data_IF_370202681870
#
_entry.id   IF_370202681870
#
_cell.length_a   1.000
_cell.length_b   1.000
_cell.length_c   1.000
_cell.angle_alpha   90.00
_cell.angle_beta   90.00
_cell.angle_gamma   90.00
#
_symmetry.space_group_name_H-M   'P 1'
#
loop_
_entity.id
_entity.type
_entity.pdbx_description
1 polymer ?
#
# COMPACT_ATOMS: atom_id res chain seq x y z
N UNK A 1 12.42 -7.65 -13.27
CA UNK A 1 11.52 -7.19 -14.11
C UNK A 1 10.15 -7.77 -14.24
N UNK A 2 9.30 -7.13 -15.18
CA UNK A 2 7.69 -6.80 -14.97
C UNK A 2 7.44 -8.15 -15.55
N UNK A 3 6.48 -8.98 -15.15
CA UNK A 3 5.78 -10.12 -16.07
C UNK A 3 3.77 -9.43 -16.03
N UNK A 4 4.01 -8.52 -17.28
CA UNK A 4 2.12 -8.06 -17.27
C UNK A 4 1.21 -9.37 -17.21
N UNK A 5 0.17 -8.99 -16.93
CA UNK A 5 -0.43 -9.73 -16.68
C UNK A 5 -2.18 -9.10 -17.19
N UNK A 6 -3.16 -9.68 -17.73
CA UNK A 6 -4.54 -9.46 -17.35
C UNK A 6 -4.68 -9.09 -15.92
N UNK A 7 -5.48 -8.46 -15.84
CA UNK A 7 -6.56 -8.45 -14.18
C UNK A 7 -6.86 -9.62 -14.18
N UNK A 8 -7.70 -10.13 -14.83
CA UNK A 8 -8.45 -11.50 -14.82
C UNK A 8 -7.46 -12.48 -14.52
N UNK A 9 -6.35 -12.37 -14.92
CA UNK A 9 -4.82 -13.35 -14.53
C UNK A 9 -4.57 -13.29 -13.57
N UNK A 10 -4.37 -11.85 -12.90
CA UNK A 10 -4.25 -11.28 -11.88
C UNK A 10 -4.84 -12.59 -10.31
N UNK A 11 -6.31 -12.02 -11.00
CA UNK A 11 -7.40 -12.07 -10.25
C UNK A 11 -7.68 -13.60 -10.02
N UNK A 12 -7.03 -14.28 -10.77
CA UNK A 12 -7.53 -15.68 -11.05
C UNK A 12 -6.29 -16.65 -9.85
N UNK A 13 -4.76 -15.69 -10.46
CA UNK A 13 -3.67 -16.10 -9.62
C UNK A 13 -4.11 -15.83 -7.80
N UNK A 14 -4.42 -14.25 -7.75
CA UNK A 14 -4.89 -14.20 -6.23
C UNK A 14 -6.11 -15.11 -5.58
N UNK A 15 -6.91 -15.04 -6.14
CA UNK A 15 -8.08 -16.10 -6.11
C UNK A 15 -7.55 -17.79 -5.72
N UNK A 16 -6.83 -17.88 -6.00
CA UNK A 16 -6.19 -19.22 -5.73
C UNK A 16 -5.22 -19.22 -4.08
N UNK A 17 -5.08 -17.79 -3.96
CA UNK A 17 -5.03 -17.69 -2.34
C UNK A 17 -6.39 -17.30 -1.68
N UNK A 18 -6.15 -17.70 -0.31
CA UNK A 18 -7.33 -17.53 0.59
C UNK A 18 -7.83 -16.27 0.50
N UNK A 19 -8.72 -15.74 0.57
CA UNK A 19 -9.31 -14.47 0.19
C UNK A 19 -8.75 -13.26 0.51
N UNK A 20 -8.01 -13.23 -0.57
CA UNK A 20 -6.83 -11.90 -0.72
C UNK A 20 -7.77 -10.70 -0.92
N UNK A 21 -8.40 -10.68 0.02
CA UNK A 21 -9.00 -9.35 -0.15
C UNK A 21 -8.28 -8.26 -0.06
N UNK A 22 -7.64 -7.65 -1.21
CA UNK A 22 -6.24 -7.39 -1.70
C UNK A 22 -6.43 -5.52 -1.72
N UNK A 23 -7.08 -5.21 -0.53
CA UNK A 23 -6.99 -4.05 -0.35
C UNK A 23 -6.64 -3.80 0.99
N UNK A 24 -4.86 -4.18 1.05
CA UNK A 24 -4.48 -2.88 1.70
C UNK A 24 -3.59 -1.99 0.60
N UNK A 25 -4.47 -1.22 0.22
CA UNK A 25 -4.21 0.73 -0.89
C UNK A 25 -3.16 0.83 -0.05
N UNK A 26 -1.47 0.75 -0.36
CA UNK A 26 -0.53 1.40 -0.04
C UNK A 26 -0.34 2.73 -1.51
N UNK A 27 -1.76 3.36 -0.92
CA UNK A 27 -2.01 4.20 -2.65
C UNK A 27 -1.17 5.47 -2.28
N UNK A 28 -0.35 5.02 -3.07
CA UNK A 28 0.72 5.89 -4.55
C UNK A 28 0.10 6.65 -4.70
N UNK A 29 -1.09 7.76 -4.20
CA UNK A 29 -1.48 8.65 -5.14
C UNK A 29 -0.63 9.37 -5.61
N UNK A 30 -0.23 9.65 -6.74
CA UNK A 30 0.44 10.82 -7.57
C UNK A 30 -0.26 11.48 -8.72
N UNK A 31 0.50 12.80 -8.88
CA UNK A 31 -0.23 13.39 -9.88
C UNK A 31 0.71 13.73 -11.00
N UNK A 32 0.46 13.35 -12.03
CA UNK A 32 1.39 13.26 -13.09
C UNK A 32 1.17 14.53 -14.09
N UNK A 33 1.92 14.82 -14.93
CA UNK A 33 1.34 15.32 -16.70
C UNK A 33 1.37 14.68 -17.95
N UNK A 34 2.18 13.86 -17.25
CA UNK A 34 2.84 12.48 -18.18
C UNK A 34 1.55 11.46 -18.09
N UNK A 35 1.46 10.40 -19.76
CA UNK A 35 0.80 9.64 -19.78
C UNK A 35 0.94 8.28 -19.06
N UNK A 36 0.61 7.31 -18.10
CA UNK A 36 1.03 6.04 -17.85
C UNK A 36 1.31 5.21 -18.73
N UNK A 37 0.53 4.94 -19.91
CA UNK A 37 0.93 4.22 -21.38
C UNK A 37 2.16 4.60 -21.55
N UNK A 38 2.70 5.76 -22.05
CA UNK A 38 3.99 6.53 -22.32
C UNK A 38 5.14 6.00 -21.48
N UNK A 39 4.78 5.72 -20.30
CA UNK A 39 5.58 5.78 -19.02
C UNK A 39 6.47 4.04 -18.59
N UNK A 40 5.30 3.35 -19.14
CA UNK A 40 4.85 1.87 -18.31
C UNK A 40 5.12 0.70 -20.09
N UNK A 41 5.07 1.89 -21.04
CA UNK A 41 5.39 0.98 -22.53
C UNK A 41 4.52 -0.26 -22.53
N UNK A 42 3.67 -0.27 -21.94
CA UNK A 42 2.52 -1.20 -21.72
C UNK A 42 1.19 -0.46 -22.00
N UNK A 43 0.05 -0.82 -22.83
CA UNK A 43 -1.55 -0.39 -22.98
C UNK A 43 -2.36 -1.23 -21.56
N UNK A 44 -2.85 -0.29 -21.25
CA UNK A 44 -4.02 -0.80 -19.97
C UNK A 44 -5.06 -1.22 -20.64
N UNK A 45 -5.82 -2.14 -19.88
CA UNK A 45 -7.16 -2.78 -19.65
C UNK A 45 -7.78 -1.61 -19.24
N UNK A 46 -9.09 -1.07 -19.74
CA UNK A 46 -10.04 -0.53 -19.84
C UNK A 46 -10.94 -0.84 -18.95
N UNK A 47 -11.69 -0.05 -17.20
CA UNK A 47 -12.77 -0.62 -16.73
C UNK A 47 -13.08 0.57 -16.06
N UNK A 48 -14.74 0.16 -15.40
CA UNK A 48 -15.60 0.88 -14.98
C UNK A 48 -15.44 0.43 -13.57
N UNK A 49 -14.97 1.48 -12.42
CA UNK A 49 -15.43 1.61 -11.55
C UNK A 49 -15.79 2.42 -10.58
N UNK A 50 -16.42 1.53 -10.11
CA UNK A 50 -17.83 2.27 -9.31
C UNK A 50 -17.12 3.42 -8.20
N UNK A 51 -17.97 4.97 -8.22
CA UNK A 51 -17.96 5.86 -7.64
C UNK A 51 -16.54 6.52 -8.23
N UNK A 52 -15.67 5.47 -9.20
CA UNK A 52 -14.58 6.18 -9.81
C UNK A 52 -14.99 6.54 -11.25
N UNK A 53 -15.48 6.02 -11.88
CA UNK A 53 -16.29 5.82 -13.16
C UNK A 53 -14.73 5.61 -14.32
N UNK A 54 -14.56 5.78 -15.42
CA UNK A 54 -13.96 5.05 -16.17
C UNK A 54 -12.25 5.19 -15.66
N UNK A 55 -11.87 4.44 -15.93
CA UNK A 55 -10.46 4.08 -15.44
C UNK A 55 -9.40 3.29 -15.93
N UNK A 56 -7.87 3.55 -16.24
CA UNK A 56 -7.05 2.42 -16.99
C UNK A 56 -6.33 1.39 -15.79
N UNK A 57 -6.12 0.31 -16.15
CA UNK A 57 -5.60 -0.73 -15.49
C UNK A 57 -4.66 -1.35 -15.83
N UNK A 58 -3.72 -0.93 -14.99
CA UNK A 58 -2.29 -2.48 -15.58
C UNK A 58 -2.10 -3.56 -14.09
N UNK A 59 -2.09 -4.83 -14.27
CA UNK A 59 -1.70 -5.82 -13.91
C UNK A 59 -0.58 -6.29 -14.34
N UNK A 60 0.18 -7.31 -12.85
CA UNK A 60 1.46 -7.90 -13.21
C UNK A 60 2.31 -8.36 -12.17
N UNK A 61 3.55 -9.08 -12.15
CA UNK A 61 4.07 -9.86 -11.64
C UNK A 61 5.56 -8.55 -11.59
N UNK A 62 5.98 -8.12 -10.14
CA UNK A 62 7.15 -7.53 -10.53
C UNK A 62 8.31 -8.32 -8.94
N UNK A 63 9.27 -9.18 -9.78
CA UNK A 63 10.07 -9.91 -9.00
C UNK A 63 9.38 -11.42 -8.67
N UNK A 64 8.70 -11.74 -8.69
CA UNK A 64 7.25 -12.44 -8.40
C UNK A 64 6.16 -11.94 -7.09
N UNK A 65 6.09 -10.84 -6.95
CA UNK A 65 5.80 -9.71 -6.08
C UNK A 65 3.79 -9.38 -6.88
N UNK A 66 2.76 -9.84 -6.84
CA UNK A 66 1.94 -9.52 -7.53
C UNK A 66 1.46 -7.76 -7.20
N UNK A 67 1.01 -6.89 -8.68
CA UNK A 67 0.62 -5.69 -8.44
C UNK A 67 -0.42 -5.29 -9.19
N UNK A 68 -1.52 -4.21 -8.83
CA UNK A 68 -1.98 -3.85 -9.49
C UNK A 68 -1.41 -2.27 -9.66
N UNK A 69 -2.21 -1.63 -10.77
CA UNK A 69 -1.65 -0.51 -10.64
C UNK A 69 -3.50 0.36 -11.60
N UNK A 70 -3.93 1.40 -11.10
CA UNK A 70 -4.80 2.30 -11.86
C UNK A 70 -4.55 3.46 -12.03
N UNK A 71 -5.11 3.67 -12.76
CA UNK A 71 -4.85 5.34 -13.38
C UNK A 71 -6.18 6.15 -13.73
N UNK A 72 -6.74 7.02 -13.47
CA UNK A 72 -7.06 7.94 -14.02
C UNK A 72 -6.59 9.27 -14.45
N UNK A 73 -7.73 9.60 -15.25
CA UNK A 73 -7.02 10.74 -16.27
C UNK A 73 -8.79 11.65 -16.12
N UNK A 74 -7.93 13.35 -15.64
CA UNK A 74 -8.58 14.05 -15.08
C UNK A 74 -7.83 15.51 -15.39
N UNK A 75 -8.64 15.85 -17.26
CA UNK A 75 -7.91 17.18 -18.07
C UNK A 75 -6.46 17.03 -18.36
N UNK A 76 -5.40 17.28 -17.84
CA UNK A 76 -4.19 17.19 -18.01
C UNK A 76 -3.36 16.55 -17.15
N UNK A 77 -4.17 15.85 -15.85
CA UNK A 77 -3.31 15.24 -14.87
C UNK A 77 -3.78 14.14 -14.82
N UNK A 78 -3.12 12.78 -14.92
CA UNK A 78 -2.78 11.59 -14.69
C UNK A 78 -2.65 11.35 -12.78
N UNK A 79 -4.11 10.85 -12.51
CA UNK A 79 -4.15 10.73 -11.03
C UNK A 79 -3.77 8.57 -11.21
N UNK A 80 -3.10 8.19 -10.25
CA UNK A 80 -3.21 6.94 -10.42
C UNK A 80 -2.74 6.28 -8.68
N UNK A 81 -2.84 4.67 -8.73
CA UNK A 81 -2.75 4.62 -7.46
C UNK A 81 -1.78 3.01 -7.62
N UNK A 82 -1.12 2.47 -6.94
CA UNK A 82 -0.90 0.87 -7.09
C UNK A 82 -1.56 0.41 -5.60
N UNK A 83 -1.63 -0.93 -5.97
CA UNK A 83 -1.83 -1.89 -5.22
C UNK A 83 -1.34 -3.15 -4.92
N UNK A 84 -0.01 -3.56 -3.86
CA UNK A 84 0.21 -4.73 -3.71
C UNK A 84 -0.02 -5.51 -2.49
N UNK A 85 0.18 -6.78 -2.45
CA UNK A 85 0.24 -7.65 -1.13
C UNK A 85 1.01 -6.95 0.12
N UNK A 86 0.62 -6.98 0.97
CA UNK A 86 1.01 -7.02 2.66
C UNK A 86 2.07 -8.43 2.89
N UNK A 87 3.37 -8.35 1.95
CA UNK A 87 4.07 -9.27 2.75
C UNK A 87 4.63 -8.54 4.26
N UNK A 88 4.11 -9.15 5.32
CA UNK A 88 4.37 -9.25 6.84
C UNK A 88 5.72 -9.96 7.31
N UNK A 89 6.80 -9.31 7.45
CA UNK A 89 8.28 -9.70 7.87
C UNK A 89 8.63 -9.57 9.63
N UNK A 90 8.49 -10.66 10.47
CA UNK A 90 8.85 -10.12 11.66
C UNK A 90 7.88 -9.29 12.37
N UNK A 91 6.78 -9.33 12.19
CA UNK A 91 5.13 -8.25 12.27
C UNK A 91 5.35 -7.22 11.80
N UNK A 92 6.00 -6.66 11.41
CA UNK A 92 6.16 -5.47 10.20
C UNK A 92 5.96 -5.74 8.81
N UNK A 93 5.56 -5.02 8.40
CA UNK A 93 5.49 -4.60 6.52
C UNK A 93 6.58 -5.10 6.15
N UNK A 94 6.73 -5.82 4.74
CA UNK A 94 8.44 -5.76 4.34
C UNK A 94 8.49 -4.41 3.38
N UNK A 95 9.69 -3.64 3.89
CA UNK A 95 9.86 -2.88 2.62
C UNK A 95 10.91 -3.06 1.87
N UNK A 96 10.96 -4.48 1.52
CA UNK A 96 11.81 -4.93 0.20
C UNK A 96 10.72 -4.80 -0.78
N UNK A 97 9.34 -4.69 -0.76
CA UNK A 97 8.03 -4.39 -1.54
C UNK A 97 8.84 -2.58 -2.05
N UNK A 98 8.56 -1.91 -1.36
CA UNK A 98 9.30 -0.57 -2.49
C UNK A 98 10.34 -0.59 -2.70
N UNK A 99 11.40 -1.80 -2.99
CA UNK A 99 12.33 -1.88 -4.04
C UNK A 99 11.34 -2.69 -5.42
N UNK A 100 10.52 -3.49 -5.37
CA UNK A 100 9.86 -3.75 -6.51
C UNK A 100 8.61 -2.88 -7.12
N UNK A 101 8.41 -2.15 -6.15
CA UNK A 101 7.59 -0.69 -6.77
C UNK A 101 8.77 -0.04 -7.47
N UNK A 102 10.38 0.50 -6.65
CA UNK A 102 11.00 1.23 -7.21
C UNK A 102 11.38 0.77 -8.46
N UNK A 103 11.24 -0.44 -9.05
CA UNK A 103 11.39 -0.97 -10.53
C UNK A 103 10.29 -0.59 -11.66
N UNK A 104 9.33 -0.08 -11.13
CA UNK A 104 7.86 0.69 -12.06
C UNK A 104 8.58 2.09 -11.79
N UNK A 105 9.92 2.50 -11.57
CA UNK A 105 10.60 3.76 -11.13
C UNK A 105 9.86 5.02 -12.01
N UNK A 106 10.04 5.31 -13.28
CA UNK A 106 10.15 6.31 -14.02
C UNK A 106 8.38 7.14 -13.87
N UNK A 107 7.60 6.50 -13.71
CA UNK A 107 5.92 7.33 -13.39
C UNK A 107 6.26 7.77 -11.56
N UNK A 108 6.86 6.98 -10.91
CA UNK A 108 6.56 7.63 -9.45
C UNK A 108 7.33 8.72 -9.34
N UNK A 109 8.72 8.31 -9.71
CA UNK A 109 9.63 9.70 -9.55
C UNK A 109 8.83 10.94 -10.12
N UNK A 110 8.17 10.53 -11.22
CA UNK A 110 7.09 12.00 -11.89
C UNK A 110 6.47 12.41 -11.05
N UNK A 111 5.73 11.78 -10.08
CA UNK A 111 4.58 12.08 -9.33
C UNK A 111 4.51 13.22 -8.33
N UNK A 112 3.84 14.25 -8.21
CA UNK A 112 3.72 15.40 -7.12
C UNK A 112 3.14 14.92 -6.30
N UNK A 113 4.09 14.29 -4.97
CA UNK A 113 3.52 13.83 -3.56
C UNK A 113 2.93 12.52 -3.42
N UNK A 114 3.81 11.22 -3.66
CA UNK A 114 3.52 10.73 -3.84
C UNK A 114 3.32 9.90 -1.81
N UNK A 115 1.82 9.69 -1.70
CA UNK A 115 1.62 9.52 -0.26
C UNK A 115 1.98 7.70 0.08
N UNK A 116 2.04 7.56 1.06
CA UNK A 116 2.81 6.04 1.18
C UNK A 116 1.56 5.81 2.72
N UNK A 117 0.76 4.58 2.81
CA UNK A 117 -0.34 4.32 3.47
C UNK A 117 0.70 3.33 4.53
N UNK A 118 1.45 3.90 5.89
CA UNK A 118 2.06 3.07 6.93
C UNK A 118 0.69 2.29 7.70
N UNK A 119 1.47 1.13 7.39
CA UNK A 119 1.07 0.19 9.05
C UNK A 119 1.14 1.20 10.17
N UNK A 120 0.00 0.94 11.11
CA UNK A 120 0.17 1.41 12.56
C UNK A 120 1.20 0.67 13.36
N UNK A 121 1.84 1.72 13.95
CA UNK A 121 3.06 1.17 14.39
C UNK A 121 2.88 2.44 15.88
N UNK A 122 2.63 1.38 17.00
CA UNK A 122 2.83 1.73 18.80
C UNK A 122 3.95 1.82 18.81
N UNK A 123 4.61 3.06 19.08
CA UNK A 123 5.70 2.88 20.19
C UNK A 123 6.69 4.09 19.69
N UNK A 124 7.79 4.34 20.03
CA UNK A 124 8.57 5.59 19.53
C UNK A 124 9.72 5.08 18.55
N UNK A 125 10.48 5.46 17.68
CA UNK A 125 10.85 5.19 16.37
C UNK A 125 11.35 5.96 15.85
N UNK A 126 11.50 5.66 14.05
CA UNK A 126 12.02 6.20 13.68
C UNK A 126 10.86 6.75 12.24
N UNK A 127 10.70 7.42 11.77
CA UNK A 127 9.64 7.76 10.12
C UNK A 127 10.12 8.78 9.25
N UNK A 128 9.57 8.77 8.11
CA UNK A 128 9.33 10.19 7.25
C UNK A 128 8.67 11.16 7.62
N UNK A 129 8.76 12.53 7.59
CA UNK A 129 8.02 13.34 7.86
C UNK A 129 8.35 14.47 6.46
N UNK A 130 7.36 15.19 6.01
CA UNK A 130 7.49 16.06 5.52
C UNK A 130 8.16 17.23 6.42
N UNK A 131 9.49 17.89 5.61
CA UNK A 131 9.94 19.01 6.36
C UNK A 131 9.22 20.36 6.76
N UNK A 132 9.20 20.72 7.97
CA UNK A 132 8.58 21.39 8.82
C UNK A 132 7.12 20.72 9.15
N UNK A 133 6.59 19.80 9.03
CA UNK A 133 5.80 19.26 10.18
C UNK A 133 6.07 18.11 10.72
N UNK A 134 5.32 17.72 11.85
CA UNK A 134 5.51 16.61 12.77
C UNK A 134 4.82 15.35 12.60
N UNK A 135 4.17 15.55 10.88
CA UNK A 135 3.14 14.73 11.17
C UNK A 135 3.65 13.35 10.17
N UNK A 136 4.32 12.57 10.66
CA UNK A 136 5.06 11.27 10.00
C UNK A 136 4.05 10.63 8.54
N UNK A 137 4.46 10.49 7.61
CA UNK A 137 4.41 10.12 6.34
C UNK A 137 4.59 7.92 6.78
N UNK A 138 5.52 7.96 7.32
CA UNK A 138 5.61 6.86 7.71
C UNK A 138 6.57 6.57 9.04
N UNK A 139 6.22 5.53 9.41
CA UNK A 139 6.93 5.34 10.88
C UNK A 139 7.35 3.75 11.28
N UNK A 140 8.37 3.57 11.67
CA UNK A 140 8.68 2.36 12.12
C UNK A 140 9.53 2.33 13.33
N UNK A 141 9.79 1.04 14.23
CA UNK A 141 10.82 1.21 15.22
C UNK A 141 12.67 0.62 14.44
N UNK A 142 12.68 0.24 13.19
CA UNK A 142 13.92 0.18 12.65
C UNK A 142 13.87 1.64 11.96
N UNK A 143 15.62 2.17 12.01
CA UNK A 143 15.61 3.13 11.25
C UNK A 143 16.07 3.06 9.49
N UNK A 144 16.25 1.59 9.16
CA UNK A 144 16.57 1.53 7.16
C UNK A 144 15.29 1.07 7.13
N UNK A 145 14.22 0.79 7.87
CA UNK A 145 12.88 0.91 7.22
C UNK A 145 12.73 2.32 6.67
N UNK A 146 13.10 3.67 7.58
CA UNK A 146 12.56 5.00 7.37
C UNK A 146 14.09 5.58 6.16
N UNK A 147 14.53 4.89 5.95
CA UNK A 147 15.99 5.23 4.87
C UNK A 147 15.65 4.70 3.75
N UNK A 148 15.01 3.38 3.87
CA UNK A 148 14.21 2.43 2.20
C UNK A 148 13.32 3.71 2.29
N UNK A 149 12.60 3.96 3.13
CA UNK A 149 11.19 4.90 2.60
C UNK A 149 11.58 6.20 2.01
N UNK A 150 12.41 6.61 2.59
CA UNK A 150 12.61 8.16 1.91
C UNK A 150 13.80 8.23 0.98
N UNK A 151 14.34 6.93 0.49
CA UNK A 151 15.00 6.87 -0.58
C UNK A 151 14.03 6.54 -1.99
N UNK A 152 12.98 5.58 -1.54
CA UNK A 152 11.87 5.24 -2.55
C UNK A 152 11.04 6.61 -2.60
N UNK A 153 10.99 8.01 -1.70
CA UNK A 153 10.29 9.04 -2.15
C UNK A 153 11.36 10.18 -3.17
N UNK A 154 12.87 9.83 -2.87
CA UNK A 154 13.44 10.68 -3.43
C UNK A 154 13.35 12.27 -3.72
N UNK A 155 13.16 12.65 -2.84
CA UNK A 155 13.14 14.26 -2.58
C UNK A 155 12.83 14.60 -1.26
N UNK A 156 14.59 14.88 -1.37
CA UNK A 156 15.09 15.21 -0.06
C UNK A 156 15.18 16.70 0.23
N UNK A 157 14.47 17.32 0.27
CA UNK A 157 13.60 19.03 0.06
C UNK A 157 13.02 18.98 0.69
N UNK A 158 11.71 17.96 0.08
CA UNK A 158 10.78 17.68 0.92
C UNK A 158 10.70 16.78 2.18
N UNK A 159 10.95 15.79 2.33
CA UNK A 159 10.94 15.14 3.19
C UNK A 159 12.39 14.61 3.99
N UNK A 160 12.19 14.20 4.97
CA UNK A 160 13.54 13.89 6.29
C UNK A 160 13.48 13.08 7.28
N UNK A 161 14.31 12.57 7.54
CA UNK A 161 13.90 11.39 8.57
C UNK A 161 13.87 12.03 9.99
N UNK A 162 13.02 11.85 10.80
CA UNK A 162 12.92 11.92 12.10
C UNK A 162 12.95 10.55 12.97
N UNK A 163 13.49 11.18 14.33
CA UNK A 163 13.33 10.43 15.31
C UNK A 163 11.52 10.38 15.76
N UNK A 164 11.09 9.66 16.17
CA UNK A 164 8.76 10.14 16.27
C UNK A 164 9.05 10.09 18.12
N UNK A 165 8.67 10.65 18.37
CA UNK A 165 7.76 10.31 19.91
C UNK A 165 7.05 9.18 19.69
N UNK A 166 6.21 8.62 20.75
CA UNK A 166 5.39 7.53 20.93
C UNK A 166 4.11 7.77 20.72
N UNK A 167 3.50 7.54 20.09
CA UNK A 167 2.64 7.56 19.47
C UNK A 167 1.35 6.81 20.69
N UNK A 168 0.58 7.80 21.48
CA UNK A 168 -0.32 7.37 22.05
C UNK A 168 -1.84 6.74 21.86
N UNK A 169 -1.87 6.55 20.91
CA UNK A 169 -2.92 6.14 20.09
C UNK A 169 -3.37 4.39 20.53
N UNK A 170 -3.89 4.37 21.04
CA UNK A 170 -5.15 2.55 21.17
C UNK A 170 -5.46 3.05 19.55
N UNK A 171 -4.93 2.08 18.87
CA UNK A 171 -5.31 1.62 17.79
C UNK A 171 -5.60 0.42 17.67
N UNK A 172 -6.60 -0.06 16.59
CA UNK A 172 -6.78 -1.81 16.48
C UNK A 172 -6.90 -1.93 15.40
N UNK A 173 -5.95 -3.01 15.08
CA UNK A 173 -5.65 -3.63 13.66
C UNK A 173 -6.89 -4.72 13.63
N UNK A 174 -7.46 -4.83 12.20
CA UNK A 174 -8.25 -5.94 12.07
C UNK A 174 -7.20 -6.24 10.71
N UNK A 175 -6.94 -7.70 10.46
CA UNK A 175 -6.34 -8.50 9.99
C UNK A 175 -7.38 -9.39 9.81
N UNK A 176 -7.11 -10.02 8.25
CA UNK A 176 -7.69 -11.23 7.74
C UNK A 176 -6.43 -12.32 7.79
N UNK A 177 -7.00 -13.24 7.11
CA UNK A 177 -6.18 -14.46 6.93
C UNK A 177 -4.78 -14.56 6.25
N UNK A 178 -3.90 -15.53 6.89
CA UNK A 178 -2.19 -14.97 6.80
C UNK A 178 -2.15 -16.56 6.23
N UNK A 179 -1.20 -15.41 4.61
CA UNK A 179 -1.14 -16.93 3.60
C UNK A 179 0.86 -16.71 3.04
N UNK A 180 1.24 -17.81 3.57
CA UNK A 180 2.79 -17.94 3.82
C UNK A 180 3.44 -16.13 4.55
N UNK A 181 4.01 -15.74 4.33
CA UNK A 181 4.51 -14.24 4.39
C UNK A 181 3.61 -12.96 4.60
N UNK A 182 2.10 -13.40 3.64
CA UNK A 182 1.12 -12.33 3.29
C UNK A 182 0.44 -12.33 4.25
N UNK A 183 -0.69 -10.91 4.37
CA UNK A 183 -1.94 -10.92 4.74
C UNK A 183 -3.10 -10.40 3.95
N UNK A 184 -4.12 -11.45 4.34
CA UNK A 184 -4.94 -10.86 3.08
C UNK A 184 -5.64 -9.68 3.09
N UNK A 185 -5.70 -8.92 4.45
CA UNK A 185 -6.16 -7.63 4.59
C UNK A 185 -5.81 -7.32 5.80
N UNK A 186 -5.95 -5.65 5.97
CA UNK A 186 -5.28 -4.83 7.21
C UNK A 186 -6.09 -3.46 7.24
N UNK A 187 -6.52 -3.35 8.18
CA UNK A 187 -7.61 -2.10 8.32
C UNK A 187 -7.48 -1.71 9.86
N UNK A 188 -7.49 -0.38 9.81
CA UNK A 188 -7.21 0.56 11.31
C UNK A 188 -8.02 1.42 11.58
N UNK A 189 -8.30 0.80 13.36
CA UNK A 189 -9.50 1.86 13.52
C UNK A 189 -9.54 2.27 14.80
N UNK A 190 -9.65 3.16 15.36
CA UNK A 190 -9.61 3.78 16.74
C UNK A 190 -9.88 3.24 17.39
N UNK A 191 -11.13 2.49 17.66
CA UNK A 191 -11.56 1.64 18.91
C UNK A 191 -11.77 0.63 18.26
N UNK A 192 -11.84 -0.17 19.47
CA UNK A 192 -12.01 -2.08 19.57
C UNK A 192 -13.72 -1.98 19.08
N UNK A 193 -14.67 -1.68 19.17
CA UNK A 193 -15.86 -1.85 18.95
C UNK A 193 -15.96 -1.59 17.41
N UNK A 194 -15.42 -0.56 16.86
CA UNK A 194 -14.97 -0.80 15.24
C UNK A 194 -14.50 -1.37 15.04
N UNK A 195 -13.01 -2.20 15.33
CA UNK A 195 -12.41 -3.30 15.69
C UNK A 195 -13.05 -4.43 14.73
N UNK A 196 -13.71 -4.82 16.02
CA UNK A 196 -15.17 -5.73 16.08
C UNK A 196 -16.18 -6.01 15.47
N UNK A 197 -16.65 -4.64 15.12
CA UNK A 197 -17.61 -4.61 14.02
C UNK A 197 -17.06 -4.61 12.51
N UNK A 198 -16.26 -3.94 12.11
CA UNK A 198 -15.24 -4.59 10.95
C UNK A 198 -14.81 -5.62 10.76
N UNK A 199 -14.28 -6.79 11.90
CA UNK A 199 -13.77 -7.90 11.38
C UNK A 199 -15.20 -8.81 11.48
N UNK A 200 -16.29 -8.40 12.07
CA UNK A 200 -17.14 -9.15 11.79
C UNK A 200 -17.94 -9.53 9.86
N UNK A 201 -18.13 -8.04 9.78
CA UNK A 201 -18.58 -7.61 8.79
C UNK A 201 -17.73 -8.38 7.33
N UNK A 202 -16.33 -8.38 7.47
CA UNK A 202 -15.22 -8.98 6.98
C UNK A 202 -15.54 -10.44 6.96
N UNK A 203 -15.87 -11.09 8.07
CA UNK A 203 -16.05 -12.31 8.39
C UNK A 203 -17.42 -13.09 7.80
N UNK A 204 -18.34 -11.70 7.56
CA UNK A 204 -19.36 -12.51 7.16
C UNK A 204 -19.32 -12.14 5.61
N UNK A 205 -19.19 -11.57 5.05
CA UNK A 205 -18.92 -11.11 3.87
C UNK A 205 -17.56 -11.98 2.98
N UNK A 206 -16.33 -12.30 3.53
CA UNK A 206 -15.59 -13.10 3.16
C UNK A 206 -15.43 -14.52 3.05
N UNK A 207 -16.34 -15.13 4.31
CA UNK A 207 -16.67 -16.03 4.93
C UNK A 207 -15.28 -16.75 5.32
N UNK A 208 -14.07 -16.04 5.42
CA UNK A 208 -12.93 -16.07 6.65
C UNK A 208 -12.68 -15.47 7.87
N UNK A 209 -12.53 -16.17 8.92
CA UNK A 209 -12.63 -15.22 10.25
C UNK A 209 -11.35 -14.16 9.87
N UNK A 210 -11.54 -13.14 10.65
CA UNK A 210 -10.56 -11.65 10.65
C UNK A 210 -10.17 -11.83 11.95
N UNK A 211 -8.91 -11.27 12.59
CA UNK A 211 -8.54 -11.00 13.81
C UNK A 211 -8.36 -9.75 14.36
N UNK A 212 -8.60 -9.62 15.46
CA UNK A 212 -8.79 -8.01 15.93
C UNK A 212 -7.19 -8.12 16.63
N UNK A 213 -6.52 -7.17 16.82
CA UNK A 213 -5.18 -6.41 17.30
C UNK A 213 -5.37 -5.29 18.25
N UNK A 214 -4.71 -4.96 19.13
CA UNK A 214 -4.21 -3.60 19.79
C UNK A 214 -2.90 -3.23 19.29
N UNK A 215 -2.93 -2.14 18.87
CA UNK A 215 -1.87 -1.16 18.45
C UNK A 215 -1.07 -2.23 17.15
N UNK A 216 -0.44 -2.84 17.26
CA UNK A 216 0.64 -3.45 16.21
C UNK A 216 0.43 -5.03 16.02
N UNK A 217 0.74 -5.27 14.79
CA UNK A 217 0.52 -6.75 14.49
C UNK A 217 1.52 -7.91 15.42
N UNK A 218 1.47 -8.90 16.02
CA UNK A 218 1.95 -9.77 16.43
C UNK A 218 3.32 -10.53 15.37
N UNK A 219 4.27 -11.15 15.91
CA UNK A 219 5.48 -11.77 15.19
C UNK A 219 4.82 -12.80 14.43
#
# INVERSE_FOLDING_TARGET
MIDWLTVAELDARLSQIPPVGLELRGFFNGRMSASLVALLEHEPEAATVEGLGEVQMWAGLVDGTPFSLTGQRRGEVTMFGIALPVAVKDGRMDVGLLHAVGMLAPAFRAARGPYIESLPYVGGGFGVVPRGSNDAVFRSSNREDAVAVAAFLDDPERYEIAILPVTPAQQWIVAGPKVGSTMSRLEVVPTKEAADELAKTWTAELGEHFRVFEGQLPA
#
